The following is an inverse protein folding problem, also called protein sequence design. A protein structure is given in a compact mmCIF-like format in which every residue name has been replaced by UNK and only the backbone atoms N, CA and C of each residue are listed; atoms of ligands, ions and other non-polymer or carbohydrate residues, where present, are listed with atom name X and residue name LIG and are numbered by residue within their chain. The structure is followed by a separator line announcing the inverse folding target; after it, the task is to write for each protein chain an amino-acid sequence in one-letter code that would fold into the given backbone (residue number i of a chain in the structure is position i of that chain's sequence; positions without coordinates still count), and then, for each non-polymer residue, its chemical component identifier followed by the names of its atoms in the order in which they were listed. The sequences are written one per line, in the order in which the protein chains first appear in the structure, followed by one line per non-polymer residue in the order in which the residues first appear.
data_IF_051912327929
#
_entry.id   IF_051912327929
#
_cell.length_a   1.000
_cell.length_b   1.000
_cell.length_c   1.000
_cell.angle_alpha   90.00
_cell.angle_beta   90.00
_cell.angle_gamma   90.00
#
_symmetry.space_group_name_H-M   'P 1'
#
loop_
_entity.id
_entity.type
_entity.pdbx_description
1 polymer ?
#
# COMPACT_ATOMS: atom_id res chain seq x y z
N UNK A 1 13.47 -14.17 -14.36
CA UNK A 1 12.17 -13.14 -13.50
C UNK A 1 11.37 -12.76 -14.45
N UNK A 2 10.16 -13.27 -14.64
CA UNK A 2 9.10 -13.13 -15.33
C UNK A 2 8.65 -11.80 -15.99
N UNK A 3 8.53 -11.66 -16.99
CA UNK A 3 7.91 -10.12 -17.69
C UNK A 3 6.93 -10.11 -16.49
N UNK A 4 5.94 -10.34 -16.27
CA UNK A 4 4.62 -10.39 -15.09
C UNK A 4 5.31 -9.44 -13.92
N UNK A 5 6.20 -10.13 -13.28
CA UNK A 5 7.29 -9.36 -12.33
C UNK A 5 7.50 -7.83 -12.53
N UNK A 6 8.15 -7.59 -13.98
CA UNK A 6 8.84 -6.52 -13.92
C UNK A 6 7.71 -5.56 -14.52
N UNK A 7 6.81 -5.47 -15.44
CA UNK A 7 5.57 -5.13 -15.34
C UNK A 7 4.61 -4.74 -14.05
N UNK A 8 4.50 -5.78 -13.04
CA UNK A 8 3.99 -5.18 -11.88
C UNK A 8 4.93 -4.31 -10.71
N UNK A 9 6.13 -4.36 -10.61
CA UNK A 9 6.54 -3.82 -10.54
C UNK A 9 6.79 -2.60 -10.73
N UNK A 10 6.71 -2.20 -11.91
CA UNK A 10 7.46 -0.61 -12.91
C UNK A 10 5.85 0.08 -12.75
N UNK A 11 4.41 -0.86 -12.87
CA UNK A 11 3.73 -0.52 -12.41
C UNK A 11 3.20 0.03 -11.08
N UNK A 12 3.76 -0.36 -10.11
CA UNK A 12 3.80 -0.21 -8.61
C UNK A 12 4.33 1.15 -8.41
N UNK A 13 5.55 1.09 -9.24
CA UNK A 13 6.49 2.39 -9.27
C UNK A 13 6.13 3.46 -9.46
N UNK A 14 5.55 3.34 -10.67
CA UNK A 14 4.77 4.35 -11.28
C UNK A 14 3.58 5.04 -10.68
N UNK A 15 2.68 4.34 -10.28
CA UNK A 15 1.87 4.73 -9.49
C UNK A 15 1.83 5.35 -7.72
N UNK A 16 3.09 4.88 -7.23
CA UNK A 16 3.46 5.39 -5.95
C UNK A 16 4.13 7.04 -6.46
N UNK A 17 5.29 6.88 -7.67
CA UNK A 17 5.73 8.41 -7.94
C UNK A 17 4.60 9.51 -7.94
N UNK A 18 3.80 8.93 -9.07
CA UNK A 18 2.74 9.71 -9.03
C UNK A 18 1.43 10.18 -7.84
N UNK A 19 1.06 9.16 -7.03
CA UNK A 19 0.86 10.02 -5.53
C UNK A 19 2.03 10.84 -5.00
N UNK A 20 3.32 10.87 -4.99
CA UNK A 20 4.38 11.53 -4.10
C UNK A 20 3.98 12.43 -4.70
N UNK A 21 4.23 12.86 -6.49
CA UNK A 21 4.07 13.83 -6.71
C UNK A 21 2.51 14.98 -6.50
N UNK A 22 1.85 14.29 -6.43
CA UNK A 22 0.19 14.82 -6.17
C UNK A 22 -0.31 15.61 -4.74
N UNK A 23 0.89 14.52 -3.80
CA UNK A 23 0.98 15.11 -2.36
C UNK A 23 1.71 16.30 -1.92
N UNK A 24 2.26 16.77 -2.98
CA UNK A 24 3.41 17.77 -2.71
C UNK A 24 2.49 19.26 -3.33
N UNK A 25 1.74 19.20 -3.86
CA UNK A 25 0.76 20.45 -4.09
C UNK A 25 -0.54 20.40 -3.16
N UNK A 26 -0.82 19.67 -2.35
CA UNK A 26 -1.62 19.63 -1.00
C UNK A 26 -1.40 18.68 -0.12
N UNK A 27 -1.61 19.16 1.05
CA UNK A 27 -1.53 18.31 2.25
C UNK A 27 -2.73 17.47 2.91
N UNK A 28 -4.08 17.91 2.67
CA UNK A 28 -4.98 17.50 2.79
C UNK A 28 -5.61 15.86 1.83
N UNK A 29 -4.92 16.25 0.34
CA UNK A 29 -4.81 15.29 -0.64
C UNK A 29 -3.49 14.43 -0.12
N UNK A 30 -2.86 14.42 0.62
CA UNK A 30 -1.70 13.43 1.00
C UNK A 30 -2.57 12.89 1.78
N UNK A 31 -3.61 13.10 3.00
CA UNK A 31 -4.24 12.08 3.80
C UNK A 31 -5.14 11.29 2.61
N UNK A 32 -5.88 11.70 1.70
CA UNK A 32 -6.41 10.52 1.07
C UNK A 32 -5.19 9.74 0.62
N UNK A 33 -4.05 10.00 -0.10
CA UNK A 33 -3.11 8.93 -0.88
C UNK A 33 -3.12 8.17 0.20
N UNK A 34 -2.60 8.47 1.55
CA UNK A 34 -2.20 7.27 2.86
C UNK A 34 -3.22 6.36 2.93
N UNK A 35 -4.64 6.63 2.51
CA UNK A 35 -5.57 6.01 3.18
C UNK A 35 -5.77 5.07 1.59
N UNK A 36 -5.47 5.25 0.68
CA UNK A 36 -5.59 4.64 -0.74
C UNK A 36 -4.22 3.48 -0.13
N UNK A 37 -3.28 4.20 0.26
CA UNK A 37 -2.06 3.27 0.42
C UNK A 37 -2.10 2.14 1.13
N UNK A 38 -2.42 3.14 2.11
CA UNK A 38 -3.30 1.65 3.38
C UNK A 38 -4.07 0.37 2.76
N UNK A 39 -4.88 0.84 2.02
CA UNK A 39 -6.00 0.23 1.42
C UNK A 39 -5.52 -0.78 0.42
N UNK A 40 -4.57 -0.57 -0.79
CA UNK A 40 -3.87 -1.13 -1.67
C UNK A 40 -2.63 -2.49 -1.23
N UNK A 41 -1.89 -1.25 -0.10
CA UNK A 41 -1.23 -2.57 0.82
C UNK A 41 -1.85 -3.72 1.42
N UNK A 42 -2.70 -3.33 1.98
CA UNK A 42 -3.60 -4.49 2.93
C UNK A 42 -4.11 -5.11 1.79
N UNK A 43 -4.83 -5.04 0.58
CA UNK A 43 -4.74 -5.83 -0.75
C UNK A 43 -4.15 -6.54 -1.66
N UNK A 44 -2.72 -5.91 -1.37
CA UNK A 44 -1.56 -6.47 -2.27
C UNK A 44 -1.28 -8.02 -0.67
N UNK A 45 -0.97 -7.57 0.45
CA UNK A 45 -0.88 -8.50 1.35
C UNK A 45 -1.46 -10.14 1.08
N UNK A 46 -2.86 -9.51 1.28
CA UNK A 46 -4.33 -10.26 1.19
C UNK A 46 -3.56 -11.37 -0.17
N UNK A 47 -3.96 -10.46 -1.50
CA UNK A 47 -3.19 -11.53 -2.59
C UNK A 47 -2.13 -12.20 -2.58
N UNK A 48 -0.97 -11.59 -1.83
CA UNK A 48 0.21 -12.26 -1.90
C UNK A 48 -0.05 -13.87 -1.22
N UNK A 49 -0.51 -13.58 0.11
CA UNK A 49 -1.23 -15.09 0.78
C UNK A 49 -1.69 -15.84 0.18
N UNK A 50 -2.88 -15.43 -0.73
CA UNK A 50 -3.70 -16.13 -1.25
C UNK A 50 -2.81 -16.64 -1.81
N UNK A 51 -2.11 -16.02 -3.27
CA UNK A 51 -1.25 -16.77 -4.60
C UNK A 51 -0.21 -17.74 -3.88
N UNK A 52 0.09 -17.56 -2.47
CA UNK A 52 1.21 -18.15 -1.74
C UNK A 52 0.58 -20.11 -1.29
N UNK A 53 -1.05 -20.04 -0.97
CA UNK A 53 -1.59 -20.92 -0.95
C UNK A 53 -2.16 -22.03 -1.92
N UNK A 54 -3.02 -20.51 -2.88
CA UNK A 54 -3.47 -21.59 -4.09
C UNK A 54 -2.89 -21.82 -5.24
N UNK A 55 -1.79 -21.25 -5.34
CA UNK A 55 -0.78 -21.29 -6.54
C UNK A 55 0.33 -22.44 -6.43
N UNK A 56 0.54 -23.60 -6.50
CA UNK A 56 1.16 -24.54 -6.43
C UNK A 56 3.01 -24.52 -6.79
N UNK A 57 3.96 -24.38 -6.39
CA UNK A 57 5.26 -23.69 -7.40
C UNK A 57 5.77 -21.96 -6.51
N UNK A 58 4.27 -21.56 -6.08
CA UNK A 58 4.71 -20.15 -6.24
C UNK A 58 5.79 -20.18 -4.75
N UNK A 59 6.90 -18.77 -5.30
CA UNK A 59 7.94 -18.51 -4.15
C UNK A 59 7.21 -18.41 -2.75
N UNK A 60 7.54 -19.42 -1.43
CA UNK A 60 7.41 -19.00 -0.02
C UNK A 60 7.95 -17.97 0.20
N UNK A 61 9.50 -17.70 -0.22
CA UNK A 61 10.49 -16.75 0.06
C UNK A 61 9.78 -15.37 0.34
N UNK A 62 8.82 -15.22 -0.27
CA UNK A 62 7.85 -13.55 -0.24
C UNK A 62 7.08 -13.51 1.26
N UNK A 63 6.63 -14.59 1.87
CA UNK A 63 5.67 -14.56 3.14
C UNK A 63 6.93 -13.46 3.78
N UNK A 64 7.57 -13.30 4.13
CA UNK A 64 8.15 -12.05 4.46
C UNK A 64 8.23 -10.71 4.08
N UNK A 65 7.95 -10.32 3.00
CA UNK A 65 7.49 -9.30 2.28
C UNK A 65 6.14 -8.85 2.86
N UNK A 66 4.92 -9.96 2.96
CA UNK A 66 3.64 -9.90 3.33
C UNK A 66 4.05 -9.35 4.75
N UNK A 67 4.73 -9.93 5.69
CA UNK A 67 5.01 -9.24 6.97
C UNK A 67 5.40 -7.94 7.53
N UNK A 68 6.43 -7.55 6.74
CA UNK A 68 7.03 -5.78 6.64
C UNK A 68 5.51 -5.37 6.00
N UNK A 69 4.99 -5.44 5.06
CA UNK A 69 4.00 -4.78 4.90
C UNK A 69 2.73 -4.59 5.25
N UNK A 70 2.45 -5.52 6.31
CA UNK A 70 1.65 -5.60 7.36
C UNK A 70 1.78 -4.67 8.79
N UNK A 71 3.49 -4.71 9.18
CA UNK A 71 3.96 -3.91 10.01
C UNK A 71 4.00 -2.36 9.42
N UNK A 72 4.09 -1.94 8.39
CA UNK A 72 4.08 -0.81 7.52
C UNK A 72 2.44 -0.18 7.77
N UNK A 73 1.86 -0.64 7.13
CA UNK A 73 0.38 -0.64 7.71
C UNK A 73 -0.11 -0.25 8.65
N UNK A 74 0.26 -0.85 9.80
CA UNK A 74 -0.23 -0.70 11.15
C UNK A 74 0.56 -0.02 11.31
N UNK A 75 1.55 0.74 11.25
CA UNK A 75 2.67 2.21 11.84
C UNK A 75 2.13 3.30 11.30
N UNK A 76 1.60 2.91 9.68
CA UNK A 76 0.86 4.23 9.09
C UNK A 76 -0.51 4.52 9.44
N UNK A 77 -1.21 3.43 10.46
CA UNK A 77 -2.63 3.85 10.85
C UNK A 77 -2.50 4.23 12.35
N UNK A 78 -1.07 3.71 12.46
CA UNK A 78 -0.67 4.03 14.29
C UNK A 78 -0.58 5.97 14.56
N UNK A 79 0.78 6.29 13.32
CA UNK A 79 0.95 7.44 12.83
C UNK A 79 -0.10 8.42 12.52
N UNK A 80 -0.67 8.26 11.27
CA UNK A 80 -2.33 8.73 11.21
C UNK A 80 -2.93 9.14 12.00
N UNK A 81 -3.10 8.47 12.98
CA UNK A 81 -3.95 8.60 14.67
C UNK A 81 -3.40 9.71 15.38
N UNK A 82 -2.35 9.42 15.59
CA UNK A 82 -1.33 10.13 16.26
C UNK A 82 -0.76 11.71 16.03
N UNK A 83 -1.06 11.36 14.54
CA UNK A 83 -1.13 12.95 13.85
C UNK A 83 -2.35 13.73 13.83
N UNK A 84 -3.90 13.04 14.23
CA UNK A 84 -4.80 14.08 14.74
C UNK A 84 -5.92 13.47 13.30
N UNK A 85 -5.19 12.74 12.63
CA UNK A 85 -6.19 12.59 11.37
C UNK A 85 -7.19 11.15 11.48
N UNK A 86 -8.41 11.81 11.50
CA UNK A 86 -9.59 10.67 12.03
C UNK A 86 -9.90 9.97 10.34
N UNK A 87 -10.08 8.51 10.70
CA UNK A 87 -10.27 7.64 9.58
C UNK A 87 -11.06 7.97 8.73
N UNK A 88 -11.95 8.48 8.84
CA UNK A 88 -13.00 9.43 8.12
C UNK A 88 -12.19 10.52 7.00
N UNK A 89 -11.03 11.26 7.74
CA UNK A 89 -10.59 12.13 7.04
C UNK A 89 -9.44 11.74 5.90
N UNK A 90 -8.87 9.89 6.52
CA UNK A 90 -8.26 9.64 5.44
C UNK A 90 -8.64 8.84 3.97
N UNK A 91 -10.06 8.73 4.39
CA UNK A 91 -10.95 7.88 3.33
C UNK A 91 -11.66 9.18 2.32
N UNK A 92 -12.22 10.63 3.28
CA UNK A 92 -12.86 11.40 2.74
C UNK A 92 -12.56 13.08 3.49
N UNK A 93 -11.35 13.53 2.59
CA UNK A 93 -11.07 14.55 3.32
C UNK A 93 -12.08 15.41 3.16
N UNK A 94 -12.03 16.95 4.09
CA UNK A 94 -12.84 17.66 3.78
C UNK A 94 -12.26 18.45 3.03
N UNK A 95 -12.85 18.75 1.94
CA UNK A 95 -11.94 19.77 0.88
C UNK A 95 -12.18 21.33 1.53
#
# INVERSE_FOLDING_TARGET
MDPFYAIFLGSFFLCFAWLQFFSAFNIRRYAFNVGCLIFGRVFYVAQLYAFMIFVPDFPSTFWFTGVIDSVFTILYIFFAFKGGLRMRELFLPKI
#
